data_IF_919487686254
#
_entry.id   IF_919487686254
#
_cell.length_a   1.000
_cell.length_b   1.000
_cell.length_c   1.000
_cell.angle_alpha   90.00
_cell.angle_beta   90.00
_cell.angle_gamma   90.00
#
_symmetry.space_group_name_H-M   'P 1'
#
loop_
_entity.id
_entity.type
_entity.pdbx_description
1 polymer ?
#
# COMPACT_ATOMS: atom_id res chain seq x y z
N UNK A 1 2.72 -0.77 -12.73
CA UNK A 1 2.96 -1.69 -11.66
C UNK A 1 3.85 -2.46 -11.54
N UNK A 2 5.28 -2.08 -10.77
CA UNK A 2 6.49 -2.68 -11.05
C UNK A 2 6.52 -3.35 -9.39
N UNK A 3 5.85 -4.74 -10.27
CA UNK A 3 6.00 -5.76 -9.15
C UNK A 3 7.67 -6.10 -8.79
N UNK A 4 7.84 -5.72 -7.62
CA UNK A 4 9.24 -6.53 -6.58
C UNK A 4 9.07 -7.80 -5.96
N UNK A 5 9.60 -8.71 -6.52
CA UNK A 5 9.63 -9.74 -6.03
C UNK A 5 10.14 -10.01 -4.27
N UNK A 6 9.09 -10.74 -3.39
CA UNK A 6 9.24 -10.49 -1.66
C UNK A 6 10.87 -10.92 -1.41
N UNK A 7 11.48 -11.35 -2.57
CA UNK A 7 12.96 -11.57 -1.96
C UNK A 7 13.98 -9.91 -2.03
N UNK A 8 13.14 -9.22 -3.27
CA UNK A 8 13.73 -7.79 -3.33
C UNK A 8 13.28 -7.13 -2.16
N UNK A 9 12.09 -7.45 -1.82
CA UNK A 9 11.66 -6.18 -0.99
C UNK A 9 12.01 -6.22 0.47
N UNK A 10 12.35 -7.52 0.70
CA UNK A 10 12.71 -7.88 1.92
C UNK A 10 14.35 -7.40 2.00
N UNK A 11 15.15 -7.45 0.99
CA UNK A 11 16.52 -7.01 1.46
C UNK A 11 16.33 -5.45 1.15
N UNK A 12 15.14 -4.56 0.62
CA UNK A 12 15.31 -3.16 0.61
C UNK A 12 14.94 -2.97 1.98
N UNK A 13 14.04 -4.02 2.50
CA UNK A 13 13.67 -4.05 4.52
C UNK A 13 14.76 -3.81 4.78
N UNK A 14 15.98 -4.91 5.15
CA UNK A 14 16.91 -5.19 5.56
C UNK A 14 18.19 -3.64 5.59
N UNK A 15 18.03 -3.36 4.55
CA UNK A 15 19.23 -1.81 4.21
C UNK A 15 18.21 -0.74 5.12
N UNK A 16 16.77 -0.42 5.16
CA UNK A 16 16.42 0.40 5.59
C UNK A 16 16.61 -0.11 7.24
N UNK A 17 16.51 -1.42 7.80
CA UNK A 17 16.49 -1.33 9.04
C UNK A 17 18.09 -0.91 9.94
N UNK A 18 18.69 -1.69 8.79
CA UNK A 18 20.37 -1.34 9.73
C UNK A 18 20.80 -0.11 9.23
N UNK A 19 20.18 0.78 8.15
CA UNK A 19 20.45 2.20 8.12
C UNK A 19 20.04 3.22 9.10
N UNK A 20 19.16 2.80 10.03
CA UNK A 20 18.31 3.42 10.65
C UNK A 20 18.97 2.51 12.12
N UNK A 21 19.47 1.75 12.56
CA UNK A 21 20.04 1.03 13.35
C UNK A 21 19.35 0.96 14.34
N UNK A 22 17.50 0.34 14.21
CA UNK A 22 16.21 0.24 14.13
C UNK A 22 15.82 -1.61 13.95
N UNK A 23 14.85 -1.71 14.97
CA UNK A 23 14.01 -3.00 14.60
C UNK A 23 13.04 -2.35 13.41
N UNK A 24 12.43 -1.33 13.77
CA UNK A 24 11.51 -0.78 12.63
C UNK A 24 11.75 0.78 12.92
N UNK A 25 11.91 1.19 11.29
CA UNK A 25 11.60 2.28 11.13
C UNK A 25 10.54 3.04 11.01
N UNK A 26 10.44 4.86 11.39
CA UNK A 26 9.38 5.70 11.23
C UNK A 26 9.46 6.38 10.33
N UNK A 27 8.84 6.99 9.35
CA UNK A 27 8.79 7.74 7.80
C UNK A 27 9.50 9.21 8.28
N UNK A 28 9.81 9.41 9.90
CA UNK A 28 10.03 10.59 9.72
C UNK A 28 12.09 10.03 9.81
N UNK A 29 12.43 8.81 10.27
CA UNK A 29 13.55 8.54 10.36
C UNK A 29 14.53 8.86 8.37
N UNK A 30 13.34 8.99 7.77
CA UNK A 30 14.18 9.59 6.42
C UNK A 30 14.23 10.98 6.37
N UNK A 31 13.70 11.75 7.36
CA UNK A 31 13.51 13.64 7.16
C UNK A 31 14.53 14.22 6.65
N UNK A 32 16.12 13.24 7.05
CA UNK A 32 17.75 14.30 7.12
C UNK A 32 17.93 13.32 5.99
N UNK A 33 17.34 12.35 5.19
CA UNK A 33 17.99 11.75 3.88
C UNK A 33 17.79 12.21 2.42
N UNK A 34 18.76 12.64 1.74
CA UNK A 34 18.47 13.21 0.53
C UNK A 34 17.97 12.08 -0.68
N UNK A 35 16.92 12.40 -1.20
CA UNK A 35 16.80 11.90 -2.24
C UNK A 35 17.51 10.25 -2.64
N UNK A 36 18.79 11.05 -3.24
CA UNK A 36 19.95 9.80 -3.66
C UNK A 36 19.98 8.90 -2.64
N UNK A 37 20.35 9.29 -1.17
CA UNK A 37 20.25 8.64 -0.24
C UNK A 37 19.31 7.15 -0.03
N UNK A 38 18.16 7.78 -0.11
CA UNK A 38 16.81 6.62 0.05
C UNK A 38 16.96 6.35 -1.09
N UNK A 39 17.06 6.38 -2.56
CA UNK A 39 17.51 5.21 -3.72
C UNK A 39 18.35 4.03 -3.22
N UNK A 40 19.42 4.72 -2.86
CA UNK A 40 21.09 4.03 -2.83
C UNK A 40 20.16 2.79 -1.74
N UNK A 41 19.14 2.86 -0.54
CA UNK A 41 18.88 1.87 -0.10
C UNK A 41 17.87 0.71 -0.92
N UNK A 42 18.02 1.19 -2.14
CA UNK A 42 17.71 0.01 -3.16
C UNK A 42 15.94 0.71 -3.75
N UNK A 43 15.30 1.54 -3.57
CA UNK A 43 14.01 2.07 -3.99
C UNK A 43 14.28 3.10 -5.49
N UNK A 44 13.56 2.72 -6.58
CA UNK A 44 13.71 3.61 -7.67
C UNK A 44 13.29 5.37 -6.91
N UNK A 45 13.58 5.91 -8.10
CA UNK A 45 13.68 7.45 -7.92
C UNK A 45 12.43 7.87 -7.75
N UNK A 46 11.68 7.57 -8.35
CA UNK A 46 9.49 7.96 -8.11
C UNK A 46 9.78 7.69 -6.55
N UNK A 47 9.61 6.46 -6.48
CA UNK A 47 9.63 6.02 -4.63
C UNK A 47 10.34 6.73 -3.52
N UNK A 48 11.81 7.27 -3.82
CA UNK A 48 12.10 7.84 -3.17
C UNK A 48 11.55 9.39 -2.96
N UNK A 49 11.24 9.72 -4.23
CA UNK A 49 10.37 11.40 -3.86
C UNK A 49 9.20 10.88 -3.32
N UNK A 50 8.39 9.60 -3.18
CA UNK A 50 7.20 9.29 -2.11
C UNK A 50 7.78 9.53 -1.15
N UNK A 51 8.55 9.04 -0.76
CA UNK A 51 9.13 9.10 0.57
C UNK A 51 9.49 10.48 0.84
N UNK A 52 10.08 11.08 0.77
CA UNK A 52 9.91 12.35 0.83
C UNK A 52 9.21 13.49 0.92
N UNK A 53 7.49 13.40 0.48
CA UNK A 53 6.56 13.71 0.03
C UNK A 53 5.61 13.39 1.59
N UNK A 54 5.62 12.28 1.73
CA UNK A 54 5.29 11.11 3.09
C UNK A 54 5.74 12.23 4.19
N UNK A 55 7.14 12.51 4.42
CA UNK A 55 7.97 12.95 5.14
C UNK A 55 7.76 14.20 5.64
N UNK A 56 7.41 14.96 4.41
CA UNK A 56 7.30 16.54 4.34
C UNK A 56 5.66 16.68 4.74
N UNK A 57 4.14 15.56 4.34
CA UNK A 57 3.15 15.81 4.87
C UNK A 57 3.21 15.59 6.47
N UNK A 58 3.60 14.40 7.16
CA UNK A 58 3.47 13.98 8.70
C UNK A 58 4.43 15.26 9.52
N UNK A 59 5.37 16.37 8.69
CA UNK A 59 6.02 17.02 9.19
C UNK A 59 5.08 18.44 9.43
N UNK A 60 4.36 18.84 8.29
CA UNK A 60 3.71 19.51 8.18
C UNK A 60 2.40 19.62 9.06
N UNK A 61 1.95 18.12 9.30
CA UNK A 61 0.69 18.13 9.88
C UNK A 61 1.23 16.92 11.57
N UNK A 62 1.35 17.50 12.29
CA UNK A 62 1.93 16.79 13.50
C UNK A 62 0.45 16.36 14.07
N UNK A 63 -0.47 16.81 13.83
CA UNK A 63 -1.75 16.06 14.21
C UNK A 63 -1.97 14.76 13.42
N UNK A 64 -1.02 14.55 12.68
CA UNK A 64 -1.52 13.66 11.50
C UNK A 64 -1.79 12.01 11.81
N UNK A 65 -1.08 12.23 13.13
CA UNK A 65 -1.34 10.81 14.05
C UNK A 65 -2.86 9.94 14.72
N UNK A 66 -3.34 11.40 14.23
CA UNK A 66 -5.14 11.12 14.45
C UNK A 66 -5.58 10.53 13.06
N UNK A 67 -5.18 10.50 11.86
CA UNK A 67 -5.46 9.87 10.65
C UNK A 67 -6.39 8.40 10.85
N UNK A 68 -5.81 7.43 12.26
CA UNK A 68 -6.77 6.56 13.07
C UNK A 68 -8.11 7.02 13.07
N UNK A 69 -8.19 7.95 13.52
CA UNK A 69 -10.01 8.67 14.41
C UNK A 69 -10.97 9.44 13.07
N UNK A 70 -9.71 9.40 11.87
CA UNK A 70 -11.11 9.95 10.81
C UNK A 70 -11.72 8.76 10.06
N UNK A 71 -12.85 9.16 9.37
CA UNK A 71 -13.51 8.49 8.57
C UNK A 71 -12.29 7.77 7.37
N UNK A 72 -13.03 6.83 6.56
CA UNK A 72 -12.06 6.16 5.69
C UNK A 72 -12.15 7.64 4.08
N UNK A 73 -12.89 7.86 4.00
CA UNK A 73 -13.03 9.03 3.39
C UNK A 73 -12.31 10.52 3.41
N UNK A 74 -12.21 10.64 4.82
CA UNK A 74 -11.29 11.69 5.24
C UNK A 74 -9.77 11.53 4.92
N UNK A 75 -9.60 10.06 5.49
CA UNK A 75 -8.04 9.47 5.48
C UNK A 75 -7.70 9.44 3.87
N UNK A 76 -8.89 9.39 3.40
CA UNK A 76 -8.29 8.96 1.24
C UNK A 76 -7.93 10.47 0.82
N UNK A 77 -9.01 11.17 1.18
CA UNK A 77 -8.92 12.75 0.68
C UNK A 77 -7.63 13.92 1.50
N UNK A 78 -6.89 13.21 2.71
CA UNK A 78 -5.89 13.41 3.09
C UNK A 78 -4.72 12.73 2.35
N UNK A 79 -4.77 11.60 1.73
CA UNK A 79 -3.50 11.10 1.66
C UNK A 79 -3.39 10.92 0.01
N UNK A 80 -4.72 11.21 -0.77
CA UNK A 80 -4.30 11.07 -2.22
C UNK A 80 -3.60 12.04 -2.89
N UNK A 81 -3.51 13.30 -2.27
CA UNK A 81 -2.87 14.32 -2.77
C UNK A 81 -1.12 14.43 -2.83
N UNK A 82 -0.58 13.05 -1.47
CA UNK A 82 0.54 12.94 -1.65
C UNK A 82 1.21 12.22 -2.82
N UNK A 83 2.41 13.05 -3.44
CA UNK A 83 2.70 12.39 -4.84
C UNK A 83 3.65 11.60 -4.44
N UNK A 84 2.75 10.27 -5.40
CA UNK A 84 3.10 8.71 -5.26
C UNK A 84 2.71 7.88 -4.16
N UNK A 85 1.31 8.39 -3.76
CA UNK A 85 0.64 7.97 -3.13
C UNK A 85 -0.87 7.84 -3.76
N UNK A 86 -1.00 6.76 -4.16
CA UNK A 86 -2.21 6.10 -5.10
C UNK A 86 -3.36 5.53 -4.38
N UNK A 87 -4.22 5.52 -4.85
CA UNK A 87 -5.72 4.43 -4.85
C UNK A 87 -5.40 3.42 -4.25
N UNK A 88 -4.63 2.80 -4.65
CA UNK A 88 -3.91 0.81 -4.44
C UNK A 88 -3.28 1.12 -2.72
N UNK A 89 -1.87 2.40 -2.46
CA UNK A 89 -1.39 2.16 -1.36
C UNK A 89 -2.19 2.73 -0.04
N UNK A 90 -3.74 3.40 -0.18
CA UNK A 90 -4.36 3.79 0.88
C UNK A 90 -5.24 2.67 1.22
N UNK A 91 -5.65 1.96 0.04
CA UNK A 91 -6.35 0.24 0.46
C UNK A 91 -5.41 -0.30 1.18
N UNK A 92 -4.43 0.02 0.89
CA UNK A 92 -3.05 -1.39 1.64
C UNK A 92 -3.20 0.08 2.77
N UNK A 93 -2.89 1.10 3.12
CA UNK A 93 -2.96 1.39 4.50
C UNK A 93 -4.48 1.36 5.26
N UNK A 94 -5.15 0.94 4.49
CA UNK A 94 -6.43 0.88 5.06
C UNK A 94 -6.35 -0.72 5.83
N UNK A 95 -6.40 -1.39 4.90
CA UNK A 95 -6.42 -2.87 5.22
C UNK A 95 -5.53 -3.03 6.80
N UNK A 96 -3.86 -2.86 6.86
CA UNK A 96 -2.96 -3.22 7.61
C UNK A 96 -2.29 -2.35 8.41
N UNK A 97 -3.17 -0.75 8.31
CA UNK A 97 -2.53 -0.43 9.52
C UNK A 97 -3.75 0.06 10.37
N UNK A 98 -4.98 0.68 9.33
CA UNK A 98 -6.35 0.66 10.29
C UNK A 98 -6.96 -0.49 10.55
N UNK A 99 -6.92 -1.62 9.57
CA UNK A 99 -7.26 -2.74 9.80
C UNK A 99 -9.03 -2.80 10.09
N UNK A 100 -8.94 -1.93 8.81
CA UNK A 100 -10.48 -2.11 8.08
C UNK A 100 -10.66 -3.30 7.24
N UNK A 101 -11.59 -3.78 7.53
CA UNK A 101 -12.56 -5.15 7.21
C UNK A 101 -12.61 -5.62 6.20
N UNK A 102 -13.29 -4.44 5.39
CA UNK A 102 -14.07 -4.65 4.27
C UNK A 102 -13.16 -3.34 3.02
N UNK A 103 -12.41 -3.06 2.63
CA UNK A 103 -11.54 -2.97 1.37
C UNK A 103 -11.33 -4.20 0.35
N UNK A 104 -11.43 -3.62 -0.51
CA UNK A 104 -11.34 -4.58 -1.65
C UNK A 104 -10.43 -3.71 -2.63
N UNK A 105 -9.11 -3.97 -3.43
CA UNK A 105 -8.63 -3.59 -4.04
C UNK A 105 -8.60 -4.10 -5.74
N UNK A 106 -9.50 -3.55 -6.78
CA UNK A 106 -9.80 -3.78 -8.11
C UNK A 106 -8.31 -3.82 -8.71
N UNK A 107 -7.74 -2.46 -8.44
CA UNK A 107 -6.84 -1.91 -8.58
C UNK A 107 -5.68 -2.97 -8.55
N UNK A 108 -4.87 -3.92 -7.63
CA UNK A 108 -4.46 -4.91 -7.56
C UNK A 108 -4.30 -6.17 -8.45
N UNK A 109 -3.18 -6.50 -9.19
CA UNK A 109 -2.86 -7.31 -9.94
C UNK A 109 -2.99 -8.37 -9.87
N UNK A 110 -1.88 -8.60 -8.71
CA UNK A 110 -2.39 -10.63 -8.33
C UNK A 110 -4.24 -10.64 -7.25
N UNK A 111 -4.22 -9.76 -7.02
CA UNK A 111 -6.01 -9.71 -6.69
C UNK A 111 -6.64 -10.15 -7.97
N UNK A 112 -6.47 -9.67 -9.22
CA UNK A 112 -7.72 -9.72 -10.52
C UNK A 112 -7.08 -11.05 -11.03
N UNK A 113 -5.92 -11.58 -10.51
CA UNK A 113 -5.37 -13.19 -11.46
C UNK A 113 -5.78 -14.12 -10.79
N UNK A 114 -5.74 -13.48 -9.61
CA UNK A 114 -6.49 -15.27 -8.28
C UNK A 114 -7.89 -15.04 -9.19
N UNK A 115 -8.73 -14.02 -8.84
CA UNK A 115 -10.38 -14.13 -9.44
C UNK A 115 -10.26 -14.87 -10.65
N UNK A 116 -9.53 -14.67 -11.67
CA UNK A 116 -9.84 -14.81 -12.95
C UNK A 116 -9.64 -16.42 -13.13
N UNK A 117 -8.65 -16.82 -12.46
CA UNK A 117 -8.18 -18.08 -12.12
C UNK A 117 -9.01 -19.27 -11.64
N UNK A 118 -9.82 -18.82 -10.53
CA UNK A 118 -10.50 -19.20 -9.37
C UNK A 118 -11.92 -18.99 -10.40
N UNK A 119 -12.17 -18.57 -12.04
CA UNK A 119 -13.38 -18.39 -12.38
C UNK A 119 -14.36 -17.89 -11.92
N UNK A 120 -13.85 -16.87 -10.92
CA UNK A 120 -14.94 -15.80 -10.34
C UNK A 120 -15.44 -14.96 -11.42
N UNK A 121 -14.43 -14.20 -12.16
CA UNK A 121 -14.50 -13.31 -12.90
C UNK A 121 -14.13 -13.37 -14.36
N UNK A 122 -14.78 -13.56 -15.16
CA UNK A 122 -13.67 -13.20 -17.06
C UNK A 122 -12.65 -12.68 -17.05
N UNK A 123 -11.92 -12.72 -17.60
CA UNK A 123 -10.44 -11.80 -17.60
C UNK A 123 -10.97 -10.03 -18.34
N UNK A 124 -10.44 -8.83 -17.77
CA UNK A 124 -11.04 -7.24 -18.26
C UNK A 124 -10.44 -6.70 -17.89
N UNK A 125 -10.10 -5.87 -18.46
CA UNK A 125 -9.95 -4.38 -18.20
C UNK A 125 -10.87 -3.21 -17.19
N UNK A 126 -11.91 -3.68 -17.59
CA UNK A 126 -12.85 -3.18 -16.48
C UNK A 126 -12.73 -3.25 -14.93
N UNK A 127 -12.32 -2.73 -14.04
CA UNK A 127 -12.31 -3.00 -12.53
C UNK A 127 -13.46 -3.11 -12.11
N UNK A 128 -14.48 -2.33 -12.27
CA UNK A 128 -15.53 -2.09 -11.53
C UNK A 128 -16.60 -3.48 -11.79
N UNK A 129 -15.91 -4.36 -12.72
CA UNK A 129 -16.48 -6.09 -12.85
C UNK A 129 -15.49 -6.72 -11.69
N UNK A 130 -14.92 -6.16 -10.89
CA UNK A 130 -14.23 -7.26 -9.63
C UNK A 130 -14.56 -6.60 -8.42
N UNK A 131 -15.09 -5.04 -8.62
CA UNK A 131 -15.55 -4.34 -7.47
C UNK A 131 -17.16 -5.24 -7.15
N UNK A 132 -17.69 -5.21 -8.07
CA UNK A 132 -19.11 -5.67 -8.12
C UNK A 132 -19.35 -6.87 -7.83
N UNK A 133 -17.99 -7.83 -8.01
CA UNK A 133 -18.29 -9.39 -7.36
C UNK A 133 -17.76 -9.17 -6.12
N UNK A 134 -16.81 -8.65 -5.77
CA UNK A 134 -16.79 -8.31 -4.35
C UNK A 134 -17.22 -8.02 -3.40
N UNK A 135 -18.70 -7.41 -3.58
CA UNK A 135 -19.74 -6.63 -3.09
C UNK A 135 -20.41 -7.93 -2.60
N UNK A 136 -19.82 -9.48 -2.68
CA UNK A 136 -20.75 -10.39 -2.08
C UNK A 136 -20.14 -10.76 -1.23
N UNK A 137 -18.45 -10.57 -0.38
CA UNK A 137 -17.79 -10.71 0.59
C UNK A 137 -18.13 -9.34 1.67
N UNK A 138 -19.16 -8.18 1.50
CA UNK A 138 -19.35 -7.38 2.51
C UNK A 138 -19.79 -8.12 3.36
N UNK A 139 -19.54 -7.98 5.20
CA UNK A 139 -18.60 -6.82 5.36
C UNK A 139 -16.60 -6.95 5.65
N UNK A 140 -16.04 -8.02 4.86
CA UNK A 140 -15.34 -8.94 5.09
C UNK A 140 -14.30 -8.60 3.73
N UNK A 141 -14.38 -8.41 3.07
CA UNK A 141 -13.88 -7.89 1.63
C UNK A 141 -12.48 -8.03 1.66
N UNK A 142 -11.40 -7.57 2.68
CA UNK A 142 -10.51 -7.49 3.10
C UNK A 142 -9.63 -9.04 3.78
N UNK A 143 -10.73 -9.71 4.14
CA UNK A 143 -10.19 -10.92 4.29
C UNK A 143 -10.46 -11.66 3.09
N UNK A 144 -11.11 -11.43 2.05
CA UNK A 144 -10.85 -11.91 0.37
C UNK A 144 -9.61 -12.02 0.04
N UNK A 145 -9.56 -10.23 0.08
CA UNK A 145 -8.36 -10.08 -0.32
C UNK A 145 -7.23 -10.64 -0.01
N UNK A 146 -6.73 -11.18 1.11
CA UNK A 146 -6.09 -11.96 1.73
C UNK A 146 -6.09 -13.53 1.43
N UNK A 147 -7.14 -14.27 1.11
CA UNK A 147 -7.04 -15.38 0.65
C UNK A 147 -6.59 -15.52 -0.65
N UNK A 148 -7.45 -14.74 -1.64
CA UNK A 148 -6.39 -14.43 -3.11
C UNK A 148 -5.29 -13.88 -3.03
N UNK A 149 -4.66 -13.21 -2.42
CA UNK A 149 -2.87 -13.45 -2.25
C UNK A 149 -2.10 -14.49 -1.61
N UNK A 150 -2.89 -15.10 -1.12
CA UNK A 150 -2.05 -16.37 -0.52
C UNK A 150 -2.98 -17.56 -1.51
N UNK A 151 -3.63 -17.53 -2.43
CA UNK A 151 -4.00 -18.27 -3.68
C UNK A 151 -2.75 -17.88 -4.68
N UNK A 152 -2.60 -17.08 -4.84
CA UNK A 152 -2.16 -16.02 -6.31
C UNK A 152 -0.49 -16.85 -6.01
N UNK A 153 0.06 -16.96 -4.34
CA UNK A 153 1.24 -16.83 -4.33
C UNK A 153 1.83 -18.43 -4.21
N UNK A 154 0.36 -19.32 -3.93
CA UNK A 154 1.35 -20.88 -3.88
C UNK A 154 1.08 -21.40 -4.99
#
# INVERSE_FOLDING_TARGET
SQFISTKAAKGIKEKMLKQFNEENFKILNFKNLTISQIKNLGLSKNKAKSIKSLVLFFSKNPNSKNLYKLSEQERYDNLINIFGIGKWSIEMFEMFCVRNKNIFSSGDAAIRVAMEELKMVKKTNDFEIYDKYAKKWDPYKTIACLHLWYFFES
#
